data_IF_128978350373
#
_entry.id   IF_128978350373
#
_cell.length_a   1.000
_cell.length_b   1.000
_cell.length_c   1.000
_cell.angle_alpha   90.00
_cell.angle_beta   90.00
_cell.angle_gamma   90.00
#
_symmetry.space_group_name_H-M   'P 1'
#
loop_
_entity.id
_entity.type
_entity.pdbx_description
1 polymer ?
#
# COMPACT_ATOMS: atom_id res chain seq x y z
N UNK A 1 11.52 13.11 15.17
CA UNK A 1 10.80 12.92 16.15
C UNK A 1 9.48 12.37 15.80
N UNK A 2 8.95 11.88 16.08
CA UNK A 2 7.20 11.42 16.14
C UNK A 2 6.57 12.75 16.88
N UNK A 3 4.96 12.88 16.85
CA UNK A 3 4.59 13.38 17.44
C UNK A 3 4.24 12.65 18.78
N UNK A 4 3.62 13.04 19.78
CA UNK A 4 2.96 12.69 20.62
C UNK A 4 1.78 11.76 20.62
N UNK A 5 1.02 12.53 19.51
CA UNK A 5 -0.44 11.83 19.42
C UNK A 5 -0.63 12.13 17.85
N UNK A 6 -1.45 10.91 17.38
CA UNK A 6 -1.88 11.18 15.64
C UNK A 6 -3.39 10.88 15.81
N UNK A 7 -3.67 11.71 14.92
CA UNK A 7 -5.45 11.70 14.49
C UNK A 7 -5.69 11.07 13.66
N UNK A 8 -7.20 10.23 13.52
CA UNK A 8 -7.15 9.54 12.57
C UNK A 8 -7.90 10.66 11.06
N UNK A 9 -7.86 10.05 10.26
CA UNK A 9 -8.66 11.12 8.86
C UNK A 9 -9.82 10.64 9.01
N UNK A 10 -11.02 11.58 8.80
CA UNK A 10 -12.19 11.30 8.37
C UNK A 10 -12.75 12.43 7.44
N UNK A 11 -13.45 12.13 6.54
CA UNK A 11 -13.68 13.14 5.22
C UNK A 11 -13.01 13.94 4.79
N UNK A 12 -11.53 13.78 4.56
CA UNK A 12 -10.85 14.84 4.07
C UNK A 12 -10.00 15.39 5.58
N UNK A 13 -10.28 15.12 7.07
CA UNK A 13 -10.21 16.12 8.26
C UNK A 13 -9.61 15.02 9.42
N UNK A 14 -8.61 15.77 9.70
CA UNK A 14 -8.29 14.71 11.50
C UNK A 14 -9.44 15.12 12.30
N UNK A 15 -9.10 13.92 12.85
CA UNK A 15 -10.38 13.79 14.37
C UNK A 15 -9.27 13.31 15.02
N UNK A 16 -9.96 13.31 16.68
CA UNK A 16 -9.29 12.78 17.83
C UNK A 16 -10.49 12.12 18.42
N UNK A 17 -10.09 11.11 18.99
CA UNK A 17 -10.69 9.89 19.99
C UNK A 17 -10.52 10.21 21.91
N UNK A 18 -10.93 9.33 22.35
CA UNK A 18 -11.01 9.31 23.51
C UNK A 18 -10.14 7.90 24.04
N UNK A 19 -10.53 7.41 22.73
CA UNK A 19 -9.73 6.22 22.18
C UNK A 19 -8.71 6.09 22.16
N UNK A 20 -7.40 5.65 22.80
CA UNK A 20 -5.79 5.90 22.11
C UNK A 20 -5.18 3.91 21.99
N UNK A 21 -4.80 3.93 20.77
CA UNK A 21 -3.93 2.89 20.34
C UNK A 21 -2.27 3.25 20.51
N UNK A 22 -1.62 2.65 21.86
CA UNK A 22 -0.14 2.68 22.06
C UNK A 22 0.35 2.25 20.89
N UNK A 23 1.54 3.09 20.17
CA UNK A 23 2.34 2.35 19.36
C UNK A 23 3.70 2.32 19.60
N UNK A 24 3.75 0.72 19.73
CA UNK A 24 5.62 0.99 20.30
C UNK A 24 6.74 0.66 19.54
N UNK A 25 7.70 1.62 20.00
CA UNK A 25 9.17 1.22 19.39
C UNK A 25 9.04 -0.35 19.36
N UNK A 26 9.37 -0.93 18.55
CA UNK A 26 9.43 -2.45 18.03
C UNK A 26 10.66 -2.97 18.87
N UNK A 27 12.00 -2.01 19.03
CA UNK A 27 12.93 -2.46 19.74
C UNK A 27 12.93 -2.63 21.18
N UNK A 28 12.49 -1.32 21.56
CA UNK A 28 12.65 -0.93 23.05
C UNK A 28 11.58 -1.69 23.50
N UNK A 29 10.69 -2.06 23.06
CA UNK A 29 9.17 -2.04 23.12
C UNK A 29 8.31 -0.85 24.10
N UNK A 30 9.35 -0.01 24.38
CA UNK A 30 8.07 1.32 24.75
C UNK A 30 7.17 2.13 24.02
N UNK A 31 6.30 2.86 24.57
CA UNK A 31 5.43 3.24 24.37
C UNK A 31 6.10 4.72 23.32
N UNK A 32 6.02 4.43 22.17
CA UNK A 32 6.43 5.59 20.94
C UNK A 32 5.60 7.05 20.95
N UNK A 33 4.54 6.13 20.82
CA UNK A 33 3.43 7.09 20.23
C UNK A 33 2.13 6.94 20.82
N UNK A 34 0.89 7.41 20.16
CA UNK A 34 -0.50 7.23 20.51
C UNK A 34 -1.08 7.96 19.36
N UNK A 35 -2.43 6.60 18.57
CA UNK A 35 -2.65 7.15 18.00
C UNK A 35 -4.84 6.65 18.22
N UNK A 36 -5.24 8.09 17.90
CA UNK A 36 -6.70 7.98 18.16
C UNK A 36 -7.20 6.79 17.41
N UNK A 37 -8.33 6.14 17.94
CA UNK A 37 -9.09 5.00 17.18
C UNK A 37 -10.59 5.42 17.24
N UNK A 38 -11.07 5.35 16.10
CA UNK A 38 -12.53 5.85 15.54
C UNK A 38 -13.45 4.38 16.13
N UNK A 39 -14.82 5.12 16.57
CA UNK A 39 -15.62 5.05 16.66
C UNK A 39 -16.72 3.77 15.40
N UNK A 40 -17.58 2.77 15.86
CA UNK A 40 -18.65 2.39 14.84
C UNK A 40 -19.16 3.58 14.11
N UNK A 41 -19.50 4.33 14.30
CA UNK A 41 -20.48 5.73 14.36
C UNK A 41 -19.40 6.73 12.82
N UNK A 42 -18.17 6.73 13.40
CA UNK A 42 -16.69 7.15 12.40
C UNK A 42 -16.98 5.95 11.16
N UNK A 43 -16.75 4.85 11.42
CA UNK A 43 -16.93 4.54 10.28
C UNK A 43 -17.65 4.75 9.47
N UNK A 44 -19.23 3.90 9.84
CA UNK A 44 -20.42 4.58 8.98
C UNK A 44 -20.15 6.08 8.38
N UNK A 45 -19.68 7.08 9.25
CA UNK A 45 -19.92 8.43 8.40
C UNK A 45 -18.78 8.34 7.36
N UNK A 46 -17.85 7.47 7.77
CA UNK A 46 -16.57 7.62 6.43
C UNK A 46 -17.00 6.70 5.15
N UNK A 47 -17.94 5.77 5.26
CA UNK A 47 -18.72 5.10 4.25
C UNK A 47 -19.44 6.41 3.65
N UNK A 48 -20.57 6.98 4.08
CA UNK A 48 -21.42 7.26 3.84
C UNK A 48 -20.57 8.77 3.24
N UNK A 49 -19.12 9.24 4.04
CA UNK A 49 -18.86 10.70 3.03
C UNK A 49 -18.33 10.11 1.77
N UNK A 50 -17.63 8.80 1.50
CA UNK A 50 -17.08 8.52 0.28
C UNK A 50 -18.28 8.43 -0.75
N UNK A 51 -19.11 7.96 -0.21
CA UNK A 51 -20.45 7.70 -1.07
C UNK A 51 -21.08 9.02 -2.07
N UNK A 52 -20.71 9.89 -0.62
CA UNK A 52 -21.07 11.09 -1.23
C UNK A 52 -20.15 12.41 -2.16
N UNK A 53 -18.84 11.72 -1.90
CA UNK A 53 -17.84 12.59 -2.65
C UNK A 53 -17.63 11.72 -4.05
N UNK A 54 -18.28 10.67 -4.46
CA UNK A 54 -17.96 10.04 -5.44
C UNK A 54 -18.28 10.87 -7.09
N UNK A 55 -19.34 11.46 -6.70
CA UNK A 55 -19.66 12.72 -8.11
C UNK A 55 -18.68 13.32 -8.54
N UNK A 56 -18.61 14.27 -6.97
CA UNK A 56 -17.32 15.03 -6.95
C UNK A 56 -16.05 14.74 -8.03
N UNK A 57 -15.34 13.67 -7.15
CA UNK A 57 -14.66 12.75 -7.33
C UNK A 57 -14.13 12.35 -8.95
N UNK A 58 -15.84 12.05 -9.18
CA UNK A 58 -15.43 11.47 -10.72
C UNK A 58 -15.64 13.01 -11.70
N UNK A 59 -15.89 14.00 -11.21
CA UNK A 59 -15.89 15.54 -12.08
C UNK A 59 -14.80 15.84 -12.10
N UNK A 60 -13.52 15.67 -10.83
CA UNK A 60 -12.12 16.06 -10.26
C UNK A 60 -11.48 15.58 -11.84
N UNK A 61 -10.56 16.62 -12.48
CA UNK A 61 -10.32 16.48 -13.85
C UNK A 61 -8.77 15.76 -13.90
N UNK A 62 -8.12 15.20 -14.94
CA UNK A 62 -7.19 14.38 -14.74
C UNK A 62 -5.96 15.07 -13.89
N UNK A 63 -5.99 16.99 -14.61
CA UNK A 63 -4.77 17.33 -14.14
C UNK A 63 -5.09 18.03 -12.74
N UNK A 64 -6.10 17.75 -11.97
CA UNK A 64 -6.45 18.41 -10.49
C UNK A 64 -5.95 17.18 -9.99
N UNK A 65 -6.07 15.96 -10.26
CA UNK A 65 -5.88 14.61 -9.95
C UNK A 65 -3.89 14.35 -9.96
N UNK A 66 -3.46 14.66 -11.43
CA UNK A 66 -1.94 14.85 -10.99
C UNK A 66 -1.04 15.86 -10.40
N UNK A 67 -2.12 17.28 -9.94
CA UNK A 67 -1.47 18.51 -9.22
C UNK A 67 -1.46 17.82 -7.76
N UNK A 68 -2.58 16.90 -7.49
CA UNK A 68 -2.39 16.44 -5.84
C UNK A 68 -1.75 15.52 -5.72
N UNK A 69 -1.32 14.43 -6.69
CA UNK A 69 -0.49 13.98 -6.97
C UNK A 69 1.11 13.98 -6.38
N UNK A 70 1.32 15.04 -6.95
CA UNK A 70 2.75 16.12 -7.05
C UNK A 70 3.07 16.53 -5.73
N UNK A 71 1.94 17.41 -5.59
CA UNK A 71 2.40 18.18 -4.31
C UNK A 71 2.30 16.77 -3.20
N UNK A 72 1.84 15.54 -2.98
CA UNK A 72 2.29 14.70 -2.24
C UNK A 72 3.50 14.35 -2.60
N UNK A 73 4.12 13.67 -3.89
CA UNK A 73 5.25 13.29 -3.97
C UNK A 73 6.02 14.36 -3.42
N UNK A 74 6.04 15.21 -3.38
CA UNK A 74 7.06 16.81 -3.06
C UNK A 74 7.19 16.87 -1.80
N UNK A 75 6.15 16.99 -1.09
CA UNK A 75 5.61 16.76 0.29
C UNK A 75 6.54 15.62 1.34
N UNK A 76 6.54 14.54 0.18
CA UNK A 76 6.91 12.96 1.03
C UNK A 76 8.59 13.19 0.92
N UNK A 77 8.84 13.86 -0.08
CA UNK A 77 10.26 13.95 -0.47
C UNK A 77 10.83 14.92 0.49
N UNK A 78 10.48 15.57 0.93
CA UNK A 78 10.20 17.34 1.98
C UNK A 78 10.68 16.04 3.26
N UNK A 79 9.81 15.17 3.40
CA UNK A 79 9.52 14.42 4.97
C UNK A 79 10.65 13.67 5.01
N UNK A 80 11.08 13.18 3.84
CA UNK A 80 11.95 11.40 3.83
C UNK A 80 12.54 10.98 4.77
N UNK A 81 13.45 11.87 6.15
CA UNK A 81 13.72 11.44 7.26
C UNK A 81 12.83 11.02 7.95
N UNK A 82 11.86 11.61 8.28
CA UNK A 82 10.77 11.97 9.43
C UNK A 82 9.72 10.27 8.87
N UNK A 83 9.47 10.19 7.88
CA UNK A 83 9.17 8.61 7.50
C UNK A 83 10.24 7.80 7.56
N UNK A 84 10.91 7.51 7.28
CA UNK A 84 11.95 6.64 7.59
C UNK A 84 12.30 6.38 8.79
N UNK A 85 12.48 7.56 9.75
CA UNK A 85 12.58 7.40 11.62
C UNK A 85 10.76 6.73 11.86
N UNK A 86 9.88 6.91 11.31
CA UNK A 86 8.70 6.83 11.95
C UNK A 86 8.74 4.95 11.27
N UNK A 87 9.16 4.56 10.50
CA UNK A 87 9.00 3.23 9.88
C UNK A 87 10.38 2.38 11.05
N UNK A 88 11.52 3.24 11.40
CA UNK A 88 12.45 1.97 12.15
C UNK A 88 11.53 2.09 13.58
N UNK A 89 10.45 2.66 14.04
CA UNK A 89 9.81 2.97 15.71
C UNK A 89 9.02 2.03 15.24
N UNK A 90 7.98 2.37 14.35
CA UNK A 90 6.75 1.80 14.17
C UNK A 90 6.78 0.10 13.21
N UNK A 91 7.56 -0.29 12.08
CA UNK A 91 7.52 -1.11 11.94
C UNK A 91 8.81 -2.07 12.33
N UNK A 92 9.83 -1.69 13.31
CA UNK A 92 11.70 -2.28 13.48
C UNK A 92 12.19 -2.47 12.38
N UNK A 93 12.11 -1.53 11.02
CA UNK A 93 12.67 -1.46 9.59
C UNK A 93 13.90 -1.11 9.97
N UNK A 94 14.89 -1.70 9.49
CA UNK A 94 16.20 -1.44 9.57
C UNK A 94 15.82 0.18 8.61
N UNK A 95 16.80 1.39 9.43
CA UNK A 95 17.09 2.49 9.06
C UNK A 95 17.16 2.45 6.77
N UNK A 96 18.39 1.52 6.58
CA UNK A 96 18.28 1.66 5.28
C UNK A 96 17.05 1.21 4.39
N UNK A 97 16.48 0.30 4.95
CA UNK A 97 15.44 -0.31 4.30
C UNK A 97 14.17 0.65 4.04
N UNK A 98 14.22 1.44 5.49
CA UNK A 98 12.87 2.27 5.86
C UNK A 98 13.26 3.39 4.61
N UNK A 99 14.34 3.44 4.56
CA UNK A 99 14.25 4.89 3.17
C UNK A 99 14.81 4.42 2.12
N UNK A 100 14.86 3.44 1.61
CA UNK A 100 14.23 2.77 0.43
C UNK A 100 12.94 2.25 0.32
N UNK A 101 12.29 2.12 2.01
CA UNK A 101 10.46 2.11 1.37
C UNK A 101 9.95 3.87 0.73
N UNK A 102 10.44 4.66 1.76
CA UNK A 102 10.34 5.88 1.46
C UNK A 102 10.24 6.48 -0.16
N UNK A 103 11.50 6.01 -0.54
CA UNK A 103 11.67 6.13 -1.84
C UNK A 103 10.97 5.69 -2.99
N UNK A 104 10.09 4.48 -2.71
CA UNK A 104 9.49 4.14 -3.16
C UNK A 104 8.01 4.61 -2.82
N UNK A 105 7.74 5.04 -1.81
CA UNK A 105 6.34 5.72 -1.55
C UNK A 105 6.32 7.12 -2.54
N UNK A 106 7.42 7.74 -2.86
CA UNK A 106 7.40 8.94 -3.62
C UNK A 106 7.35 8.51 -5.27
N UNK A 107 8.13 7.77 -5.67
CA UNK A 107 7.66 7.09 -7.03
C UNK A 107 6.48 6.64 -7.32
N UNK A 108 6.02 6.09 -6.51
CA UNK A 108 4.65 5.66 -6.62
C UNK A 108 3.22 6.54 -6.87
N UNK A 109 3.78 7.83 -6.24
CA UNK A 109 2.73 8.89 -6.04
C UNK A 109 3.50 9.47 -7.48
N UNK A 110 4.26 9.63 -7.84
CA UNK A 110 5.11 10.11 -9.05
C UNK A 110 4.26 9.42 -10.72
N UNK A 111 4.42 7.98 -10.33
CA UNK A 111 3.91 7.20 -11.33
C UNK A 111 2.58 7.46 -11.17
N UNK A 112 1.42 7.92 -10.25
CA UNK A 112 0.37 7.84 -10.39
C UNK A 112 -0.26 9.07 -10.83
N UNK A 113 0.61 10.17 -10.83
CA UNK A 113 0.65 11.71 -11.19
C UNK A 113 0.39 11.76 -12.28
N UNK A 114 1.35 11.05 -13.07
CA UNK A 114 1.88 11.14 -14.58
C UNK A 114 0.78 9.95 -15.49
N UNK A 115 0.56 9.05 -14.82
CA UNK A 115 -0.72 8.38 -15.24
C UNK A 115 -2.02 8.98 -14.83
N UNK A 116 -2.32 9.37 -14.25
CA UNK A 116 -3.45 10.21 -13.77
C UNK A 116 -4.14 10.58 -15.45
N UNK A 117 -3.28 11.64 -16.08
CA UNK A 117 -3.53 12.22 -17.58
C UNK A 117 -3.31 11.52 -18.79
N UNK A 118 -2.58 10.35 -18.48
CA UNK A 118 -2.65 9.20 -19.38
C UNK A 118 -4.02 7.84 -19.32
N UNK A 119 -4.90 8.10 -18.57
CA UNK A 119 -6.27 7.33 -18.66
C UNK A 119 -6.72 7.68 -19.96
N UNK A 120 -6.79 7.18 -20.96
CA UNK A 120 -7.35 7.25 -21.95
C UNK A 120 -8.29 6.31 -22.30
N UNK A 121 -9.13 6.34 -23.45
CA UNK A 121 -10.29 5.69 -23.86
C UNK A 121 -9.50 4.93 -25.46
N UNK A 122 -10.14 4.04 -25.63
CA UNK A 122 -9.77 3.64 -27.15
C UNK A 122 -10.84 3.49 -28.11
N UNK A 123 -10.17 3.65 -29.57
CA UNK A 123 -11.41 4.08 -30.82
C UNK A 123 -11.31 2.22 -31.57
N UNK A 124 -12.20 2.46 -31.49
CA UNK A 124 -12.44 0.94 -32.09
C UNK A 124 -13.12 0.91 -33.42
N UNK A 125 -12.06 -0.02 -34.26
CA UNK A 125 -12.70 0.02 -35.76
C UNK A 125 -14.11 -1.02 -35.58
N UNK A 126 -15.15 -0.46 -36.26
CA UNK A 126 -16.36 -1.11 -35.93
C UNK A 126 -17.20 -1.75 -37.81
N UNK A 127 -16.39 -0.93 -38.64
CA UNK A 127 -16.28 -1.46 -39.98
C UNK A 127 -16.19 -2.87 -40.84
N UNK A 128 -16.60 -3.69 -39.65
CA UNK A 128 -16.00 -5.01 -39.91
C UNK A 128 -17.04 -5.99 -41.50
N UNK A 129 -18.03 -5.28 -41.53
CA UNK A 129 -18.47 -5.73 -42.78
C UNK A 129 -19.82 -4.76 -43.26
N UNK A 130 -20.31 -4.79 -44.54
CA UNK A 130 -20.95 -4.06 -45.26
C UNK A 130 -21.71 -3.27 -44.40
N UNK A 131 -22.79 -4.02 -43.72
CA UNK A 131 -23.93 -3.64 -42.77
C UNK A 131 -23.45 -2.82 -41.58
N UNK A 132 -22.19 -2.19 -41.50
CA UNK A 132 -21.85 -1.45 -40.29
C UNK A 132 -20.55 -0.91 -40.84
N UNK A 133 -20.74 -0.01 -41.80
CA UNK A 133 -20.59 0.84 -42.45
C UNK A 133 -20.58 2.27 -41.94
N UNK A 134 -19.87 3.06 -41.68
CA UNK A 134 -19.98 4.90 -40.85
C UNK A 134 -20.05 4.35 -39.64
N UNK A 135 -20.15 3.04 -38.70
CA UNK A 135 -20.42 2.96 -37.52
C UNK A 135 -19.00 3.20 -36.84
N UNK A 136 -19.22 3.53 -35.70
CA UNK A 136 -17.59 4.12 -35.13
C UNK A 136 -17.80 3.86 -33.77
N UNK A 137 -16.92 3.18 -32.91
CA UNK A 137 -16.85 2.91 -31.62
C UNK A 137 -15.87 3.32 -30.82
N UNK A 138 -15.87 3.60 -29.66
CA UNK A 138 -14.79 4.36 -28.93
C UNK A 138 -15.60 3.46 -27.04
N UNK A 139 -14.37 3.20 -26.37
CA UNK A 139 -14.51 3.35 -24.83
C UNK A 139 -14.08 4.62 -24.04
N UNK A 140 -14.66 4.48 -22.96
CA UNK A 140 -14.06 5.60 -21.83
C UNK A 140 -14.20 4.67 -20.45
N UNK A 141 -13.10 5.03 -19.91
CA UNK A 141 -12.72 4.96 -18.62
C UNK A 141 -13.36 5.86 -18.19
N UNK A 142 -14.21 5.00 -17.21
CA UNK A 142 -14.92 6.16 -15.51
C UNK A 142 -14.44 6.02 -14.09
N UNK A 143 -14.52 6.40 -13.08
CA UNK A 143 -13.95 6.65 -11.92
C UNK A 143 -15.25 5.47 -11.20
N UNK A 144 -14.67 4.00 -10.64
CA UNK A 144 -15.51 2.84 -10.47
C UNK A 144 -16.52 3.22 -9.22
N UNK A 145 -15.94 4.66 -8.19
CA UNK A 145 -16.99 4.89 -7.24
C UNK A 145 -15.91 4.83 -5.87
N UNK A 146 -16.78 4.30 -4.88
CA UNK A 146 -16.52 4.65 -3.32
C UNK A 146 -15.35 3.09 -3.09
N UNK A 147 -14.41 3.36 -2.85
CA UNK A 147 -13.52 1.83 -2.62
C UNK A 147 -13.05 1.71 -1.22
N UNK A 148 -12.76 0.57 -0.97
CA UNK A 148 -12.15 0.07 0.56
C UNK A 148 -10.84 -0.26 0.40
N UNK A 149 -10.20 0.13 2.01
CA UNK A 149 -8.35 -0.57 1.63
C UNK A 149 -8.00 -1.17 2.79
N UNK A 150 -7.92 -2.32 2.84
CA UNK A 150 -7.05 -2.46 4.26
C UNK A 150 -5.44 -3.07 3.86
N UNK A 151 -4.51 -2.44 4.47
CA UNK A 151 -3.08 -2.66 4.70
C UNK A 151 -2.59 -3.35 5.29
N UNK A 152 -1.62 -4.48 5.31
CA UNK A 152 -0.35 -5.19 6.32
C UNK A 152 0.30 -3.82 7.03
N UNK A 153 1.08 -4.65 7.90
CA UNK A 153 2.43 -4.43 8.29
C UNK A 153 3.48 -4.24 8.01
N UNK A 154 3.99 -4.93 6.88
CA UNK A 154 5.79 -4.95 6.87
C UNK A 154 6.02 -4.17 5.51
N UNK A 155 5.01 -3.16 4.87
CA UNK A 155 5.42 -2.21 4.27
C UNK A 155 4.25 -1.06 4.16
N UNK A 156 4.43 -0.48 5.54
CA UNK A 156 3.24 0.38 6.28
C UNK A 156 3.07 1.80 5.08
N UNK A 157 3.90 2.26 4.58
CA UNK A 157 4.14 3.24 3.17
C UNK A 157 3.52 3.04 2.38
N UNK A 158 4.41 2.01 1.74
CA UNK A 158 4.45 1.79 0.26
C UNK A 158 3.05 1.45 0.11
N UNK A 159 2.62 -0.14 0.56
CA UNK A 159 1.54 -0.68 0.55
C UNK A 159 0.40 -0.01 0.55
N UNK A 160 0.61 1.15 1.15
CA UNK A 160 -0.94 2.44 1.47
C UNK A 160 -0.92 2.85 0.02
N UNK A 161 0.32 3.43 -0.30
CA UNK A 161 0.98 4.23 -1.77
C UNK A 161 0.20 3.16 -2.76
N UNK A 162 0.69 1.85 -2.91
CA UNK A 162 0.17 0.87 -4.34
C UNK A 162 -1.60 1.44 -4.36
N UNK A 163 -2.12 1.48 -3.29
CA UNK A 163 -4.07 1.71 -3.41
C UNK A 163 -4.33 3.47 -3.32
N UNK A 164 -3.58 3.98 -2.38
CA UNK A 164 -4.25 5.43 -2.31
C UNK A 164 -3.67 6.24 -3.21
N UNK A 165 -2.57 6.35 -3.92
CA UNK A 165 -2.38 7.01 -5.62
C UNK A 165 -2.92 6.89 -6.11
N UNK A 166 -3.24 5.41 -7.22
CA UNK A 166 -3.91 4.82 -7.95
C UNK A 166 -5.29 5.06 -7.81
N UNK A 167 -6.24 5.21 -6.75
CA UNK A 167 -7.22 5.42 -5.76
C UNK A 167 -7.36 6.71 -6.93
N UNK A 168 -6.34 8.08 -6.24
CA UNK A 168 -6.90 9.00 -6.49
C UNK A 168 -7.22 9.38 -8.24
N UNK A 169 -5.45 8.67 -8.75
CA UNK A 169 -5.55 9.04 -10.38
C UNK A 169 -6.71 8.69 -10.51
N UNK A 170 -7.01 7.41 -10.23
CA UNK A 170 -8.89 6.71 -10.85
C UNK A 170 -9.82 7.73 -10.40
N UNK A 171 -9.72 8.91 -9.52
CA UNK A 171 -11.07 9.64 -9.55
C UNK A 171 -11.93 9.15 -8.62
N UNK A 172 -11.34 8.24 -7.59
CA UNK A 172 -12.44 6.61 -6.93
C UNK A 172 -11.97 7.56 -4.93
N UNK A 173 -13.45 7.99 -4.48
CA UNK A 173 -13.42 8.15 -3.06
C UNK A 173 -12.70 6.52 -2.34
N UNK A 174 -12.27 6.95 -1.28
CA UNK A 174 -11.70 5.65 -0.32
C UNK A 174 -11.66 5.78 1.05
N UNK A 175 -11.89 4.72 1.70
CA UNK A 175 -11.63 4.42 2.87
C UNK A 175 -10.67 3.24 3.28
N UNK A 176 -9.70 3.76 3.85
CA UNK A 176 -8.43 3.17 4.25
C UNK A 176 -8.32 2.34 5.80
N UNK A 177 -8.21 1.37 6.00
CA UNK A 177 -7.91 1.29 7.02
C UNK A 177 -6.06 0.34 7.44
N UNK A 178 -5.16 0.80 7.94
CA UNK A 178 -3.86 0.27 8.23
C UNK A 178 -3.70 -0.07 8.88
N UNK A 179 -2.44 -1.39 8.89
CA UNK A 179 -2.26 -2.12 10.06
C UNK A 179 -2.42 -1.51 11.45
N UNK A 180 -3.06 -2.30 12.42
CA UNK A 180 -2.89 -1.45 13.76
C UNK A 180 -1.24 -1.54 14.69
N UNK A 181 -0.97 -2.19 14.09
CA UNK A 181 1.14 -2.69 14.44
C UNK A 181 1.70 -1.28 13.67
N UNK A 182 1.00 -0.88 12.79
CA UNK A 182 1.86 0.06 12.04
C UNK A 182 0.95 1.47 11.36
N UNK A 183 0.68 1.96 12.51
CA UNK A 183 -0.57 3.10 11.35
C UNK A 183 0.19 4.71 11.27
N UNK A 184 1.46 4.64 11.75
CA UNK A 184 1.71 5.97 11.72
C UNK A 184 1.94 6.76 10.09
N UNK A 185 2.73 5.45 9.38
CA UNK A 185 2.79 5.96 7.50
C UNK A 185 1.71 6.04 7.37
N UNK A 186 0.54 5.77 7.67
CA UNK A 186 -0.37 6.11 6.64
C UNK A 186 -0.92 7.04 7.38
N UNK A 187 -1.26 7.45 8.22
CA UNK A 187 -1.68 9.08 9.42
C UNK A 187 -0.75 9.89 8.13
N UNK A 188 0.45 9.61 8.32
CA UNK A 188 1.15 11.28 7.68
C UNK A 188 1.00 11.30 5.96
N UNK A 189 0.53 10.03 5.18
CA UNK A 189 0.20 10.17 4.61
C UNK A 189 -1.51 11.06 4.31
N UNK A 190 -2.04 10.71 5.31
CA UNK A 190 -3.64 11.05 5.31
C UNK A 190 -3.28 12.97 5.93
N UNK A 191 -2.31 13.18 6.70
CA UNK A 191 -1.45 14.93 6.78
C UNK A 191 -1.66 15.23 5.78
N UNK A 192 -1.09 14.55 5.03
CA UNK A 192 -0.49 15.25 3.91
C UNK A 192 -1.38 15.62 2.78
N UNK A 193 -2.05 14.62 2.44
CA UNK A 193 -3.54 14.84 2.03
C UNK A 193 -4.51 15.74 2.23
N UNK A 194 -4.30 15.90 3.38
CA UNK A 194 -5.35 16.92 3.76
C UNK A 194 -5.32 18.17 3.26
N UNK A 195 -3.65 18.39 2.88
CA UNK A 195 -3.29 19.90 2.67
C UNK A 195 -4.03 20.05 0.79
N UNK A 196 -4.62 19.00 0.71
CA UNK A 196 -4.84 19.23 -1.20
C UNK A 196 -6.39 19.44 -1.43
N UNK A 197 -6.10 20.05 -2.54
CA UNK A 197 -7.54 20.60 -2.91
C UNK A 197 -8.61 19.42 -2.99
N UNK A 198 -8.35 18.39 -2.82
CA UNK A 198 -9.57 16.78 -3.11
C UNK A 198 -10.59 17.17 -2.22
N UNK A 199 -11.90 16.99 -3.31
CA UNK A 199 -12.94 16.79 -2.83
C UNK A 199 -12.98 16.71 -1.40
N UNK A 200 -13.84 17.32 -0.81
CA UNK A 200 -14.60 16.48 0.63
C UNK A 200 -15.16 15.75 0.72
N UNK A 201 -14.82 14.74 1.35
CA UNK A 201 -14.97 13.07 1.65
C UNK A 201 -14.32 12.29 0.71
N UNK A 202 -13.33 12.80 -0.05
CA UNK A 202 -12.62 12.13 -0.93
C UNK A 202 -11.87 10.83 -0.15
N UNK A 203 -11.22 10.64 1.05
CA UNK A 203 -10.93 10.19 1.77
C UNK A 203 -10.76 9.88 3.21
N UNK A 204 -10.57 9.11 3.96
CA UNK A 204 -10.84 8.72 5.30
C UNK A 204 -10.13 7.25 5.65
N UNK A 205 -8.69 7.65 7.05
CA UNK A 205 -7.96 7.08 7.21
C UNK A 205 -8.60 6.32 8.82
N UNK A 206 -8.69 5.31 8.72
CA UNK A 206 -9.52 4.79 10.32
C UNK A 206 -8.41 3.86 11.04
N UNK A 207 -7.58 3.82 12.26
CA UNK A 207 -7.05 2.91 12.30
C UNK A 207 -7.79 2.21 13.30
N UNK A 208 -8.69 1.07 12.70
CA UNK A 208 -9.42 0.21 13.47
C UNK A 208 -8.50 -1.07 13.09
N UNK A 209 -9.44 -1.90 14.28
CA UNK A 209 -8.70 -3.24 14.85
C UNK A 209 -9.86 -4.53 13.53
N UNK A 210 -9.10 -5.32 13.43
CA UNK A 210 -9.79 -6.58 12.81
C UNK A 210 -11.01 -6.73 13.08
N UNK A 211 -11.64 -6.51 14.64
CA UNK A 211 -13.09 -6.78 14.68
C UNK A 211 -13.83 -6.10 14.07
N UNK A 212 -13.61 -4.99 13.84
CA UNK A 212 -14.37 -3.72 13.59
C UNK A 212 -14.12 -3.18 12.65
N UNK A 213 -13.26 -3.74 11.49
CA UNK A 213 -13.43 -3.88 10.23
C UNK A 213 -14.11 -4.44 8.74
N UNK A 214 -15.23 -5.13 10.01
CA UNK A 214 -16.35 -5.71 8.98
C UNK A 214 -16.69 -5.21 7.37
N UNK A 215 -17.33 -3.88 8.04
CA UNK A 215 -18.23 -3.01 7.03
C UNK A 215 -17.51 -2.59 5.92
N UNK A 216 -15.93 -2.64 6.44
CA UNK A 216 -15.25 -2.14 5.12
C UNK A 216 -15.05 -2.83 3.67
N UNK A 217 -15.55 -4.53 4.22
CA UNK A 217 -15.26 -5.87 3.62
C UNK A 217 -17.05 -5.78 2.87
N UNK A 218 -18.05 -5.96 3.80
CA UNK A 218 -19.04 -6.25 3.95
C UNK A 218 -20.37 -5.46 2.81
N UNK A 219 -19.77 -3.73 3.13
CA UNK A 219 -20.72 -2.93 2.84
C UNK A 219 -20.79 -2.55 1.21
N UNK A 220 -22.11 -2.73 0.44
CA UNK A 220 -22.30 -2.49 -0.86
C UNK A 220 -22.30 -1.71 -1.60
N UNK A 221 -21.89 -0.50 -0.72
CA UNK A 221 -22.10 0.81 -1.15
C UNK A 221 -20.28 1.04 -1.65
N UNK A 222 -19.11 0.33 -1.46
CA UNK A 222 -17.87 0.30 -2.03
C UNK A 222 -18.16 -0.89 -3.19
N UNK A 223 -17.41 -0.24 -4.53
CA UNK A 223 -17.41 -0.83 -5.89
C UNK A 223 -16.08 -1.93 -6.00
N UNK A 224 -14.90 -1.60 -4.82
CA UNK A 224 -14.22 -2.90 -4.84
C UNK A 224 -13.62 -2.70 -3.58
N UNK A 225 -13.02 -3.71 -3.00
CA UNK A 225 -11.84 -4.12 -1.95
C UNK A 225 -10.52 -4.43 -2.46
N UNK A 226 -9.79 -3.52 -1.77
CA UNK A 226 -8.12 -3.62 -2.12
C UNK A 226 -7.63 -4.43 -0.77
N UNK A 227 -7.26 -5.64 -0.62
CA UNK A 227 -7.00 -5.88 0.14
C UNK A 227 -5.63 -6.36 0.57
N UNK A 228 -4.54 -6.47 1.57
CA UNK A 228 -3.15 -6.93 1.52
C UNK A 228 -2.42 -7.39 2.62
N UNK A 229 -2.83 -9.03 2.41
CA UNK A 229 -2.28 -9.34 3.79
C UNK A 229 -1.73 -10.99 3.79
N UNK A 230 -2.81 -11.70 4.91
CA UNK A 230 -2.50 -13.26 4.71
C UNK A 230 -3.50 -13.73 4.44
N UNK A 231 -3.62 -15.38 5.27
CA UNK A 231 -4.68 -16.16 4.48
C UNK A 231 -6.00 -15.63 4.40
N UNK A 232 -6.38 -14.66 5.58
CA UNK A 232 -7.52 -13.89 5.73
C UNK A 232 -8.14 -14.00 4.75
N UNK A 233 -7.71 -13.19 3.62
CA UNK A 233 -8.06 -12.85 2.19
C UNK A 233 -8.89 -13.31 1.51
N UNK A 234 -8.92 -14.59 1.22
CA UNK A 234 -9.66 -15.47 1.02
C UNK A 234 -10.93 -15.30 1.52
N UNK A 235 -10.98 -15.74 2.76
CA UNK A 235 -12.30 -15.30 3.70
C UNK A 235 -12.93 -13.64 3.06
N UNK A 236 -12.43 -13.04 3.62
CA UNK A 236 -12.40 -11.64 2.80
C UNK A 236 -13.18 -11.61 1.69
N UNK A 237 -12.47 -12.14 0.83
CA UNK A 237 -12.88 -12.29 -0.90
C UNK A 237 -14.26 -12.63 -0.23
N UNK A 238 -14.53 -14.12 -0.22
CA UNK A 238 -15.95 -14.51 -0.01
C UNK A 238 -16.67 -13.76 0.82
N UNK A 239 -16.67 -12.93 1.68
CA UNK A 239 -17.42 -11.66 2.47
C UNK A 239 -17.74 -10.45 0.91
N UNK A 240 -16.82 -10.28 0.59
CA UNK A 240 -16.87 -8.71 0.16
C UNK A 240 -18.34 -9.21 -0.93
N UNK A 241 -19.18 -10.00 -1.19
CA UNK A 241 -20.09 -10.23 -2.41
C UNK A 241 -19.70 -9.70 -3.63
N UNK A 242 -20.65 -8.67 -4.16
CA UNK A 242 -20.88 -8.59 -5.86
C UNK A 242 -19.49 -7.92 -6.38
N UNK A 243 -19.08 -7.23 -4.99
CA UNK A 243 -18.18 -5.79 -5.28
C UNK A 243 -16.21 -6.52 -5.92
N UNK A 244 -15.72 -5.63 -6.92
CA UNK A 244 -13.93 -6.37 -7.69
C UNK A 244 -13.08 -6.61 -6.04
N UNK A 245 -12.68 -7.53 -6.39
CA UNK A 245 -11.97 -7.63 -5.10
C UNK A 245 -10.73 -7.83 -5.91
N UNK A 246 -9.25 -7.09 -5.31
CA UNK A 246 -7.49 -7.10 -5.42
C UNK A 246 -7.05 -7.95 -4.00
N UNK A 247 -6.66 -8.92 -4.09
CA UNK A 247 -6.07 -9.33 -2.84
C UNK A 247 -4.72 -9.85 -3.38
N UNK A 248 -3.77 -9.22 -2.43
CA UNK A 248 -2.08 -9.18 -2.82
C UNK A 248 -1.42 -9.80 -0.70
N UNK A 249 -1.85 -11.53 -1.27
CA UNK A 249 -1.22 -12.15 -0.18
C UNK A 249 0.26 -12.78 -0.46
N UNK A 250 0.47 -14.00 0.70
CA UNK A 250 2.02 -14.38 0.94
C UNK A 250 2.17 -15.34 -0.25
N UNK A 251 3.69 -15.42 -0.36
CA UNK A 251 4.33 -16.56 -1.23
C UNK A 251 4.93 -17.03 -0.95
N UNK A 252 5.48 -18.15 -1.38
CA UNK A 252 6.37 -19.34 -1.32
C UNK A 252 6.88 -19.70 -3.06
N UNK A 253 7.41 -18.72 -3.52
CA UNK A 253 8.09 -19.08 -4.92
C UNK A 253 9.12 -19.40 -4.62
N UNK A 254 9.59 -20.01 -6.18
CA UNK A 254 11.06 -20.83 -6.02
C UNK A 254 12.06 -19.80 -6.41
N UNK A 255 13.47 -19.94 -6.04
CA UNK A 255 14.43 -19.24 -6.59
C UNK A 255 15.29 -20.17 -7.27
N UNK A 256 15.52 -20.26 -8.38
CA UNK A 256 16.43 -22.06 -9.13
C UNK A 256 17.91 -21.12 -9.75
N UNK A 257 18.47 -22.24 -9.04
CA UNK A 257 20.08 -21.58 -9.50
C UNK A 257 20.52 -22.70 -10.06
N UNK A 258 20.72 -22.64 -11.53
CA UNK A 258 21.50 -23.46 -12.27
C UNK A 258 22.59 -23.41 -12.58
N UNK A 259 23.31 -24.90 -13.43
CA UNK A 259 24.54 -25.25 -13.43
C UNK A 259 25.51 -24.02 -13.58
N UNK A 260 25.12 -23.53 -14.77
CA UNK A 260 26.04 -22.44 -15.41
C UNK A 260 25.81 -21.13 -14.55
N UNK A 261 25.85 -20.67 -12.89
CA UNK A 261 26.25 -19.71 -12.17
C UNK A 261 27.11 -20.41 -11.49
N UNK A 262 27.83 -21.41 -11.69
CA UNK A 262 29.15 -21.58 -10.62
C UNK A 262 30.27 -20.79 -10.56
N UNK A 263 30.45 -19.90 -11.27
CA UNK A 263 31.78 -19.04 -11.59
C UNK A 263 31.11 -17.31 -10.95
N UNK A 264 29.88 -17.76 -10.75
CA UNK A 264 29.04 -15.98 -10.21
C UNK A 264 28.25 -16.39 -8.83
N UNK A 265 28.85 -17.80 -7.75
CA UNK A 265 28.51 -17.92 -6.81
C UNK A 265 28.20 -16.85 -5.64
N UNK A 266 29.16 -15.87 -6.33
CA UNK A 266 29.29 -14.75 -4.85
C UNK A 266 28.29 -14.19 -4.91
N UNK A 267 27.57 -13.46 -6.41
CA UNK A 267 27.28 -12.70 -6.46
C UNK A 267 25.63 -13.25 -6.48
N UNK A 268 25.24 -14.25 -6.68
CA UNK A 268 23.87 -15.57 -6.29
C UNK A 268 23.86 -15.20 -4.80
N UNK A 269 24.98 -15.59 -3.92
CA UNK A 269 24.33 -15.93 -2.86
C UNK A 269 24.17 -14.38 -2.15
N UNK A 270 24.64 -13.10 -2.42
CA UNK A 270 24.84 -11.54 -2.05
C UNK A 270 22.93 -11.40 -2.47
N UNK A 271 22.41 -11.81 -3.31
CA UNK A 271 20.91 -11.44 -3.66
C UNK A 271 19.74 -12.57 -2.92
N UNK A 272 20.07 -13.36 -3.00
CA UNK A 272 19.45 -14.58 -2.14
C UNK A 272 19.56 -13.96 -0.84
N UNK A 273 20.38 -14.19 -0.16
CA UNK A 273 20.53 -13.26 1.23
C UNK A 273 20.00 -12.06 1.64
N UNK A 274 19.95 -10.92 0.38
CA UNK A 274 19.15 -9.78 0.39
C UNK A 274 17.75 -10.10 -0.16
N UNK A 275 17.48 -11.09 -0.74
CA UNK A 275 15.92 -11.60 -1.16
C UNK A 275 15.08 -12.23 0.06
N UNK A 276 16.10 -13.09 0.75
CA UNK A 276 15.68 -13.87 1.69
C UNK A 276 15.33 -12.78 3.42
N UNK A 277 16.02 -11.71 3.57
CA UNK A 277 16.54 -11.27 4.89
C UNK A 277 15.94 -9.76 4.92
N UNK A 278 15.71 -9.26 3.52
CA UNK A 278 15.22 -7.94 3.26
C UNK A 278 14.20 -7.49 4.58
N UNK A 279 14.23 -6.38 4.93
CA UNK A 279 12.50 -5.89 5.92
C UNK A 279 12.35 -7.11 7.19
N UNK A 280 13.90 -7.56 7.40
CA UNK A 280 14.04 -9.17 8.89
C UNK A 280 13.36 -9.90 7.84
N UNK A 281 13.15 -10.12 6.89
CA UNK A 281 12.44 -11.61 6.15
C UNK A 281 10.84 -11.02 6.40
N UNK A 282 10.25 -10.29 6.29
CA UNK A 282 8.84 -9.73 6.63
C UNK A 282 8.63 -9.19 5.11
N UNK A 283 8.99 -9.77 3.81
CA UNK A 283 8.82 -9.57 2.83
C UNK A 283 7.34 -10.65 2.21
N UNK A 284 6.90 -10.39 1.50
CA UNK A 284 5.78 -11.53 0.58
C UNK A 284 6.47 -11.92 -0.24
N UNK A 285 7.38 -11.53 -1.03
CA UNK A 285 8.22 -12.58 -1.88
C UNK A 285 9.43 -12.42 -1.62
N UNK A 286 9.62 -12.98 -0.30
CA UNK A 286 10.72 -12.70 0.38
C UNK A 286 11.44 -14.45 -0.54
N UNK A 287 12.61 -14.78 -0.52
CA UNK A 287 13.16 -15.86 -1.13
C UNK A 287 13.34 -17.15 -0.20
N UNK A 288 12.50 -17.94 0.09
CA UNK A 288 11.73 -18.90 0.83
C UNK A 288 12.65 -20.46 0.60
N UNK A 289 12.24 -20.42 -0.84
CA UNK A 289 12.60 -21.86 -1.09
C UNK A 289 14.26 -21.45 -2.79
N UNK A 290 15.10 -22.64 -2.37
CA UNK A 290 15.80 -21.98 -3.27
C UNK A 290 16.34 -24.00 -4.05
N UNK A 291 16.23 -24.45 -5.40
CA UNK A 291 16.39 -25.16 -5.97
C UNK A 291 17.36 -25.01 -6.31
N UNK A 292 19.11 -25.57 -6.03
CA UNK A 292 20.23 -25.25 -6.87
C UNK A 292 20.28 -27.01 -7.59
N UNK A 293 21.05 -26.54 -8.97
CA UNK A 293 21.51 -27.98 -9.30
C UNK A 293 22.67 -28.29 -8.94
N UNK A 294 22.44 -30.05 -8.95
CA UNK A 294 23.56 -30.65 -8.13
C UNK A 294 25.12 -30.21 -8.34
N UNK A 295 25.41 -29.86 -9.42
CA UNK A 295 26.95 -29.12 -9.96
C UNK A 295 27.39 -28.24 -8.75
N UNK A 296 26.62 -27.08 -8.49
CA UNK A 296 26.47 -25.95 -7.51
C UNK A 296 26.26 -25.98 -5.95
N UNK A 297 25.31 -26.95 -6.04
CA UNK A 297 24.49 -27.00 -4.49
C UNK A 297 25.14 -26.98 -3.70
N UNK A 298 26.51 -27.92 -2.96
CA UNK A 298 27.54 -27.71 -2.03
C UNK A 298 28.26 -26.34 -1.83
N UNK A 299 28.77 -26.02 -2.94
CA UNK A 299 29.47 -24.87 -2.93
C UNK A 299 28.55 -23.86 -2.83
N UNK A 300 26.98 -23.39 -3.10
CA UNK A 300 26.20 -22.52 -2.99
C UNK A 300 25.83 -22.55 -1.21
N UNK A 301 25.13 -23.70 -0.77
CA UNK A 301 25.26 -23.60 0.38
C UNK A 301 26.14 -23.11 1.40
N UNK A 302 27.34 -24.00 1.26
CA UNK A 302 28.50 -23.44 1.93
C UNK A 302 28.81 -21.66 2.33
N UNK A 303 28.52 -21.09 1.00
CA UNK A 303 28.35 -19.68 0.70
C UNK A 303 27.49 -19.34 1.32
N UNK A 304 26.48 -19.51 0.99
CA UNK A 304 24.75 -18.78 1.62
C UNK A 304 24.88 -19.00 2.98
N UNK A 305 25.66 -20.19 3.46
CA UNK A 305 25.22 -20.26 5.33
C UNK A 305 26.70 -19.20 6.35
N UNK A 306 27.35 -19.18 5.32
CA UNK A 306 28.95 -18.41 5.62
C UNK A 306 28.41 -17.33 5.42
N UNK A 307 27.42 -16.39 4.39
CA UNK A 307 27.15 -14.89 4.33
C UNK A 307 25.92 -14.73 5.34
N UNK A 308 25.18 -15.62 5.68
CA UNK A 308 23.91 -15.56 6.94
C UNK A 308 24.44 -15.40 8.35
N UNK A 309 25.28 -15.98 8.46
CA UNK A 309 26.05 -16.31 9.58
C UNK A 309 26.65 -14.87 9.76
N UNK A 310 26.67 -13.65 8.86
CA UNK A 310 27.51 -12.62 8.79
C UNK A 310 26.50 -11.32 9.32
N UNK A 311 24.82 -11.80 8.74
CA UNK A 311 23.92 -11.24 9.62
C UNK A 311 24.38 -10.40 10.89
N UNK A 312 23.80 -9.37 11.30
CA UNK A 312 23.47 -8.41 12.37
C UNK A 312 22.23 -8.56 13.16
N UNK A 313 22.11 -8.94 14.09
CA UNK A 313 20.60 -8.10 14.73
C UNK A 313 20.91 -7.54 15.78
N UNK A 314 20.09 -6.10 15.43
CA UNK A 314 20.12 -4.81 16.51
C UNK A 314 19.30 -4.20 16.34
N UNK A 315 19.45 -2.77 17.00
CA UNK A 315 18.69 -1.38 16.61
C UNK A 315 18.76 -1.23 15.69
N UNK A 316 17.13 -1.37 14.86
CA UNK A 316 17.26 -0.90 13.56
C UNK A 316 17.61 0.43 12.98
#
# INVERSE_FOLDING_TARGET
>A
MLAKTYPYYLANRPQTSKTMLDVRDKYSGKVATRVAVPDARATEKAIAAAVKAAPAMRAFKPWQRQAVLQHCAERFAERHDELAEALCIEAGKPIRDAAGEVTRLIETFQIAAEEAVRINGEAINLELAGRLDGYRGYTRRVPLGPVSFITPFNFPLNLVAHKVAPAIAAGCPFVLKPAEKTPIGALIIGEVLAETDLPKGAFSILPLDGAHSAPLVEDERFKLLSFTGGQIGWELKARAGRKKVTLELGGNAACIVDADQGDKLDHVVERLVFGAFYQSGQSCISVQRIYAHVDVYDALKRKLVAAVKKLKAGDP
#
